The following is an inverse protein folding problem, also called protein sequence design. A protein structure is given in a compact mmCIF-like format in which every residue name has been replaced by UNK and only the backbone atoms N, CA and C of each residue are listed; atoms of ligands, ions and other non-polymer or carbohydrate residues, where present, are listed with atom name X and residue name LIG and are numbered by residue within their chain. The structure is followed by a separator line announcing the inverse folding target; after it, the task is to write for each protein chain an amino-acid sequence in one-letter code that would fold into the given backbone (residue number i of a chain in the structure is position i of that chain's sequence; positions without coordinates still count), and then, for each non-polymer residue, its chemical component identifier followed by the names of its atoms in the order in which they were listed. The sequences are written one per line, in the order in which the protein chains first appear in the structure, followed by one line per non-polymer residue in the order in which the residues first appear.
data_IF_883237016212
#
_entry.id   IF_883237016212
#
_cell.length_a   1.000
_cell.length_b   1.000
_cell.length_c   1.000
_cell.angle_alpha   90.00
_cell.angle_beta   90.00
_cell.angle_gamma   90.00
#
_symmetry.space_group_name_H-M   'P 1'
#
loop_
_entity.id
_entity.type
_entity.pdbx_description
1 polymer ?
#
# COMPACT_ATOMS: atom_id res chain seq x y z
N UNK A 1 7.46 19.67 -7.85
CA UNK A 1 6.32 20.03 -6.58
C UNK A 1 6.79 19.12 -5.39
N UNK A 2 6.17 19.15 -4.35
CA UNK A 2 6.23 18.26 -3.71
C UNK A 2 5.89 16.97 -3.31
N UNK A 3 6.75 15.94 -2.95
CA UNK A 3 5.98 14.60 -3.46
C UNK A 3 5.19 14.33 -2.94
N UNK A 4 4.10 13.65 -3.71
CA UNK A 4 2.55 12.59 -3.20
C UNK A 4 2.80 12.25 -1.72
N UNK A 5 2.38 12.37 -1.04
CA UNK A 5 2.90 11.94 0.49
C UNK A 5 1.45 10.39 0.66
N UNK A 6 1.71 9.60 1.29
CA UNK A 6 0.72 8.59 1.87
C UNK A 6 -0.73 9.03 2.55
N UNK A 7 -0.16 10.38 3.69
CA UNK A 7 -0.89 11.13 4.26
C UNK A 7 -2.09 11.89 3.72
N UNK A 8 -1.41 12.66 2.35
CA UNK A 8 -2.53 13.75 1.26
C UNK A 8 -3.31 12.45 1.37
N UNK A 9 -2.96 11.51 0.61
CA UNK A 9 -4.31 10.10 0.67
C UNK A 9 -4.88 9.80 1.21
N UNK A 10 -5.13 10.12 3.00
CA UNK A 10 -5.91 9.49 3.42
C UNK A 10 -7.39 10.84 3.31
N UNK A 11 -8.59 10.14 4.06
CA UNK A 11 -9.58 10.67 4.16
C UNK A 11 -9.40 12.08 5.37
N UNK A 12 -10.08 12.85 5.20
CA UNK A 12 -10.18 13.55 6.58
C UNK A 12 -10.96 12.79 7.80
N UNK A 13 -10.58 12.57 8.88
CA UNK A 13 -10.79 11.50 9.98
C UNK A 13 -12.39 11.98 10.24
N UNK A 14 -12.93 10.47 10.12
CA UNK A 14 -14.60 10.28 9.69
C UNK A 14 -15.64 9.90 8.39
N UNK A 15 -14.40 9.97 7.13
CA UNK A 15 -15.17 9.71 5.99
C UNK A 15 -14.72 8.35 5.85
N UNK A 16 -15.34 7.14 5.48
CA UNK A 16 -15.08 6.16 4.79
C UNK A 16 -14.51 6.48 3.58
N UNK A 17 -13.46 5.80 3.30
CA UNK A 17 -12.73 5.29 2.06
C UNK A 17 -12.81 4.18 1.51
N UNK A 18 -13.77 3.98 0.44
CA UNK A 18 -13.73 2.87 -0.59
C UNK A 18 -12.48 2.27 -0.72
N UNK A 19 -12.40 0.94 -0.08
CA UNK A 19 -10.90 -0.36 -0.08
C UNK A 19 -10.52 -0.04 -1.70
N UNK A 20 -11.19 -0.23 -2.74
CA UNK A 20 -11.12 -0.26 -4.00
C UNK A 20 -10.07 1.07 -4.42
N UNK A 21 -10.67 2.20 -3.86
CA UNK A 21 -9.83 3.53 -4.20
C UNK A 21 -8.45 3.55 -2.86
N UNK A 22 -8.35 3.35 -1.93
CA UNK A 22 -7.02 2.66 -1.00
C UNK A 22 -5.83 2.36 -1.91
N UNK A 23 -6.25 0.98 -2.65
CA UNK A 23 -5.34 0.05 -3.57
C UNK A 23 -5.04 1.36 -4.56
N UNK A 24 -5.61 2.07 -5.14
CA UNK A 24 -5.20 2.30 -6.22
C UNK A 24 -4.58 3.96 -5.57
N UNK A 25 -4.84 4.34 -4.57
CA UNK A 25 -4.23 5.49 -4.52
C UNK A 25 -2.92 4.53 -3.69
N UNK A 26 -2.82 4.06 -3.35
CA UNK A 26 -1.27 3.46 -2.52
C UNK A 26 -0.24 3.12 -4.06
N UNK A 27 -0.89 2.55 -4.98
CA UNK A 27 -0.24 2.35 -6.33
C UNK A 27 0.43 3.50 -6.91
N UNK A 28 -0.88 4.71 -7.01
CA UNK A 28 -0.73 6.06 -7.68
C UNK A 28 0.86 6.45 -6.43
N UNK A 29 0.72 6.25 -5.76
CA UNK A 29 2.18 6.68 -4.80
C UNK A 29 3.24 6.10 -4.80
N UNK A 30 3.31 4.81 -5.07
CA UNK A 30 4.65 4.05 -5.69
C UNK A 30 5.04 4.14 -7.03
N UNK A 31 3.86 4.33 -7.69
CA UNK A 31 3.99 5.09 -9.24
C UNK A 31 5.06 6.21 -8.82
N UNK A 32 4.57 7.33 -7.99
CA UNK A 32 5.08 8.83 -8.15
C UNK A 32 6.81 8.79 -7.28
N UNK A 33 6.66 7.92 -6.90
CA UNK A 33 7.95 7.13 -6.30
C UNK A 33 9.03 6.81 -7.03
N UNK A 34 8.92 6.39 -7.91
CA UNK A 34 9.37 5.54 -9.19
C UNK A 34 9.65 3.92 -8.78
N UNK A 35 9.02 3.14 -8.31
CA UNK A 35 9.35 2.03 -7.26
C UNK A 35 8.53 1.43 -8.32
N UNK A 36 8.69 0.39 -9.11
CA UNK A 36 8.77 -0.94 -9.71
C UNK A 36 8.45 -2.64 -8.53
N UNK A 37 7.12 -2.64 -8.72
CA UNK A 37 6.77 -3.69 -7.33
C UNK A 37 7.49 -4.96 -7.82
N UNK A 38 7.62 -5.73 -6.83
CA UNK A 38 7.90 -6.81 -7.24
C UNK A 38 6.85 -8.11 -7.13
N UNK A 39 6.81 -8.82 -8.36
CA UNK A 39 5.39 -9.81 -8.39
C UNK A 39 4.64 -9.73 -6.85
N UNK A 40 6.04 -10.82 -5.51
CA UNK A 40 5.64 -11.08 -4.49
C UNK A 40 5.25 -10.29 -3.61
N UNK A 41 5.76 -8.71 -4.40
CA UNK A 41 5.06 -7.55 -2.90
C UNK A 41 3.71 -7.01 -3.57
N UNK A 42 3.29 -7.59 -4.69
CA UNK A 42 1.79 -7.03 -6.01
C UNK A 42 1.15 -7.70 -5.18
N UNK A 43 1.25 -9.23 -5.20
CA UNK A 43 0.23 -10.18 -4.97
C UNK A 43 0.39 -9.91 -3.12
N UNK A 44 0.86 -10.00 -2.61
CA UNK A 44 0.97 -9.82 -0.93
C UNK A 44 -0.36 -8.48 -1.01
N UNK A 45 -0.08 -7.20 -1.43
CA UNK A 45 -0.38 -5.72 -1.42
C UNK A 45 -2.01 -6.25 -1.43
N UNK A 46 -2.06 -7.12 -2.82
CA UNK A 46 -3.79 -7.22 -3.15
C UNK A 46 -4.39 -8.43 -2.30
N UNK A 47 -3.61 -9.35 -1.73
CA UNK A 47 -4.12 -10.16 -0.48
C UNK A 47 -4.88 -9.49 0.45
N UNK A 48 -3.84 -8.62 1.35
CA UNK A 48 -3.69 -7.74 2.26
C UNK A 48 -4.85 -7.02 2.19
N UNK A 49 -5.02 -6.28 0.89
CA UNK A 49 -6.59 -5.08 0.94
C UNK A 49 -7.93 -6.01 0.77
N UNK A 50 -7.78 -7.89 0.09
CA UNK A 50 -8.73 -8.13 0.46
C UNK A 50 -9.29 -8.93 1.84
N UNK A 51 -8.41 -8.43 2.64
CA UNK A 51 -8.89 -8.42 4.31
C UNK A 51 -7.94 -10.17 5.12
N UNK A 52 -7.03 -10.67 4.15
CA UNK A 52 -6.90 -11.78 3.78
C UNK A 52 -5.33 -11.52 4.98
N UNK A 53 -4.87 -12.85 5.56
CA UNK A 53 -3.59 -12.73 6.44
C UNK A 53 -2.46 -13.45 5.42
N UNK A 54 -1.31 -12.48 5.48
CA UNK A 54 -0.10 -12.89 4.51
C UNK A 54 0.98 -13.91 4.80
N UNK A 55 1.32 -14.32 4.75
CA UNK A 55 2.88 -14.99 5.25
C UNK A 55 3.46 -14.46 4.00
N UNK A 56 4.83 -13.53 4.06
CA UNK A 56 5.46 -12.82 2.80
C UNK A 56 6.83 -13.58 2.97
N UNK A 57 7.31 -14.50 2.53
CA UNK A 57 8.30 -15.31 2.18
C UNK A 57 9.40 -15.15 1.53
N UNK A 58 9.51 -13.96 1.54
CA UNK A 58 10.84 -13.41 0.77
C UNK A 58 12.03 -13.49 1.46
N UNK A 59 13.54 -13.02 0.79
CA UNK A 59 14.26 -12.65 1.03
C UNK A 59 14.97 -11.54 1.71
N UNK A 60 15.64 -11.29 2.42
CA UNK A 60 16.52 -9.85 2.89
C UNK A 60 16.46 -8.90 1.90
N UNK A 61 16.08 -7.69 1.67
CA UNK A 61 16.35 -6.80 0.81
C UNK A 61 15.11 -7.06 -0.58
N UNK A 62 14.05 -7.77 -0.28
CA UNK A 62 12.93 -7.45 -0.97
C UNK A 62 11.69 -6.69 -1.26
N UNK A 63 12.30 -5.66 -0.34
CA UNK A 63 11.37 -4.81 0.32
C UNK A 63 10.11 -5.08 1.16
N UNK A 64 10.03 -5.80 2.10
CA UNK A 64 8.98 -6.31 2.85
C UNK A 64 8.39 -5.09 3.56
N UNK A 65 9.15 -4.08 3.71
CA UNK A 65 8.63 -3.04 4.29
C UNK A 65 7.91 -2.21 3.77
N UNK A 66 7.64 -2.51 2.54
CA UNK A 66 7.15 -1.54 1.62
C UNK A 66 5.65 -2.25 1.46
N UNK A 67 5.19 -3.46 1.47
CA UNK A 67 3.93 -4.25 1.90
C UNK A 67 3.45 -4.22 3.53
N UNK A 68 4.54 -4.00 4.21
CA UNK A 68 4.05 -3.79 5.66
C UNK A 68 3.27 -2.24 5.89
N UNK A 69 4.08 -1.38 4.93
CA UNK A 69 3.84 0.25 4.48
C UNK A 69 2.07 0.27 3.77
N UNK A 70 2.14 -0.75 2.91
CA UNK A 70 0.37 -0.30 2.46
C UNK A 70 -0.60 -1.07 3.22
N UNK A 71 -0.16 -2.08 4.15
CA UNK A 71 -0.77 -2.28 5.56
C UNK A 71 -1.33 -1.29 6.62
N UNK A 72 -0.27 -0.72 6.71
CA UNK A 72 -0.55 0.43 8.19
C UNK A 72 -1.19 1.55 7.19
N UNK A 73 -0.99 1.31 6.25
CA UNK A 73 -1.96 2.79 5.04
C UNK A 73 -3.38 2.28 5.04
N UNK A 74 -3.92 1.13 4.59
CA UNK A 74 -4.88 0.84 4.69
C UNK A 74 -5.53 0.59 5.89
N UNK A 75 -4.67 -0.02 7.25
CA UNK A 75 -5.15 0.21 8.35
C UNK A 75 -5.69 1.52 9.09
N UNK A 76 -4.86 2.60 8.33
CA UNK A 76 -5.30 3.75 9.08
C UNK A 76 -6.58 4.80 8.74
N UNK A 77 -6.84 3.82 7.37
CA UNK A 77 -7.85 4.90 6.48
C UNK A 77 -9.28 4.12 7.23
#
# INVERSE_FOLDING_TARGET
MPNLTLRDLLSPKGEPVLADNLLESFLTWVEDHHIDLYQAQEEAILELFDGKNVILNTPTGSGKSLVALALHFYSLS
#
